data_IF_582091580855
#
_entry.id   IF_582091580855
#
_cell.length_a   1.000
_cell.length_b   1.000
_cell.length_c   1.000
_cell.angle_alpha   90.00
_cell.angle_beta   90.00
_cell.angle_gamma   90.00
#
_symmetry.space_group_name_H-M   'P 1'
#
loop_
_entity.id
_entity.type
_entity.pdbx_description
1 polymer ?
#
# COMPACT_ATOMS: atom_id res chain seq x y z
N UNK A 1 19.60 -1.99 0.14
CA UNK A 1 18.89 -3.45 -0.10
C UNK A 1 17.34 -2.41 -0.02
N UNK A 2 16.69 -2.92 -1.10
CA UNK A 2 15.08 -2.93 -1.43
C UNK A 2 14.96 -3.43 -0.78
N UNK A 3 13.16 -3.09 0.09
CA UNK A 3 11.88 -4.13 0.61
C UNK A 3 10.93 -3.99 -0.52
N UNK A 4 10.69 -5.58 -1.02
CA UNK A 4 9.57 -6.23 -2.23
C UNK A 4 8.39 -6.89 -0.70
N UNK A 5 7.17 -6.34 -1.47
CA UNK A 5 6.48 -6.88 -1.00
C UNK A 5 4.78 -7.62 -2.40
N UNK A 6 4.03 -8.30 -1.70
CA UNK A 6 3.16 -8.82 -2.86
C UNK A 6 1.98 -8.90 -2.30
N UNK A 7 0.29 -9.16 -2.79
CA UNK A 7 -0.89 -9.31 -2.80
C UNK A 7 -0.46 -11.24 -2.34
N UNK A 8 -1.92 -11.64 -1.84
CA UNK A 8 -2.29 -13.00 -1.62
C UNK A 8 -1.42 -14.03 -2.85
N UNK A 9 -2.40 -13.67 -4.12
CA UNK A 9 -2.13 -13.87 -5.18
C UNK A 9 -1.13 -13.98 -6.16
N UNK A 10 0.12 -13.25 -5.97
CA UNK A 10 1.23 -12.94 -5.89
C UNK A 10 0.79 -12.17 -7.58
N UNK A 11 0.56 -11.81 -8.15
CA UNK A 11 0.14 -11.39 -9.43
C UNK A 11 0.66 -9.71 -9.17
N UNK A 12 -0.12 -8.91 -7.95
CA UNK A 12 0.50 -7.59 -7.89
C UNK A 12 1.90 -7.67 -6.72
N UNK A 13 2.30 -7.12 -7.29
CA UNK A 13 3.85 -7.07 -5.96
C UNK A 13 4.71 -5.67 -6.60
N UNK A 14 5.22 -5.14 -5.43
CA UNK A 14 5.52 -4.00 -5.38
C UNK A 14 7.09 -3.92 -4.83
N UNK A 15 8.17 -2.98 -4.65
CA UNK A 15 9.46 -2.58 -4.35
C UNK A 15 9.53 -1.29 -3.92
N UNK A 16 10.20 -0.85 -2.55
CA UNK A 16 10.71 0.38 -2.71
C UNK A 16 11.97 0.27 -1.71
N UNK A 17 13.09 1.66 -1.69
CA UNK A 17 14.33 1.91 -1.57
C UNK A 17 13.85 3.05 -0.69
N UNK A 18 15.24 2.81 0.39
CA UNK A 18 15.46 4.02 1.50
C UNK A 18 14.00 3.82 2.73
N UNK A 19 14.34 4.74 3.50
CA UNK A 19 14.20 4.78 4.57
C UNK A 19 12.35 4.74 4.44
N UNK A 20 11.61 4.19 5.69
CA UNK A 20 10.58 4.96 5.86
C UNK A 20 10.34 6.30 6.22
N UNK A 21 8.97 7.19 6.00
CA UNK A 21 8.68 7.96 6.20
C UNK A 21 7.71 8.58 7.80
N UNK A 22 7.18 7.72 7.93
CA UNK A 22 5.65 7.58 8.60
C UNK A 22 5.51 5.72 9.07
N UNK A 23 4.71 5.62 10.32
CA UNK A 23 4.51 4.36 10.16
C UNK A 23 3.39 4.79 11.29
N UNK A 24 2.18 3.46 11.29
CA UNK A 24 1.11 3.41 11.63
C UNK A 24 0.15 2.34 12.34
N UNK A 25 -0.53 2.08 13.31
CA UNK A 25 -1.47 1.28 13.86
C UNK A 25 -3.00 1.89 13.17
N UNK A 26 -3.77 1.62 11.64
CA UNK A 26 -4.77 2.67 11.42
C UNK A 26 -5.98 1.74 11.97
N UNK A 27 -6.95 2.02 12.57
CA UNK A 27 -8.02 1.44 12.47
C UNK A 27 -8.92 2.37 12.56
N UNK A 28 -9.04 3.65 10.87
CA UNK A 28 -10.38 4.35 10.98
C UNK A 28 -11.35 3.11 10.10
N UNK A 29 -12.26 3.92 9.68
CA UNK A 29 -13.27 2.72 8.74
C UNK A 29 -12.72 2.90 7.15
N UNK A 30 -12.16 3.56 6.49
CA UNK A 30 -12.12 3.48 5.50
C UNK A 30 -10.47 2.65 5.41
N UNK A 31 -9.88 2.64 5.95
CA UNK A 31 -8.80 1.55 6.17
C UNK A 31 -8.61 0.13 6.16
N UNK A 32 -10.46 0.23 7.79
CA UNK A 32 -10.58 -1.42 7.69
C UNK A 32 -11.22 -1.98 6.76
N UNK A 33 -12.11 -1.05 5.68
CA UNK A 33 -12.87 -1.73 4.75
C UNK A 33 -11.93 -1.88 3.46
N UNK A 34 -10.81 -0.82 3.35
CA UNK A 34 -9.80 -1.23 2.35
C UNK A 34 -8.74 -2.36 2.46
N UNK A 35 -8.62 -3.12 3.61
CA UNK A 35 -7.74 -4.18 4.04
C UNK A 35 -8.30 -5.17 4.33
N UNK A 36 -10.13 -5.14 4.49
CA UNK A 36 -10.79 -6.19 5.17
C UNK A 36 -10.31 -6.83 6.33
N UNK A 37 -9.64 -5.61 7.62
CA UNK A 37 -9.37 -5.78 8.50
C UNK A 37 -9.53 -5.04 9.87
N UNK A 38 -9.32 -5.43 11.18
CA UNK A 38 -9.87 -4.75 12.15
C UNK A 38 -8.62 -3.54 12.60
N UNK A 39 -7.74 -3.87 11.83
CA UNK A 39 -6.60 -2.72 12.39
C UNK A 39 -5.52 -3.10 11.00
N UNK A 40 -5.05 -1.93 10.17
CA UNK A 40 -3.76 -2.14 9.65
C UNK A 40 -2.62 -1.53 9.74
N UNK A 41 -1.16 -2.04 9.50
CA UNK A 41 -0.15 -1.48 9.74
C UNK A 41 0.22 -1.18 8.40
N UNK A 42 0.31 0.58 8.53
CA UNK A 42 0.20 1.28 7.11
C UNK A 42 2.06 1.75 7.63
N UNK A 43 3.26 1.91 6.63
CA UNK A 43 3.73 2.38 6.32
C UNK A 43 3.90 3.65 5.52
N UNK A 44 4.98 4.89 5.37
CA UNK A 44 4.61 6.32 4.34
C UNK A 44 6.40 5.82 4.05
N UNK A 45 6.61 5.64 2.31
CA UNK A 45 7.91 5.63 1.51
C UNK A 45 7.56 7.26 0.70
N UNK A 46 9.09 7.74 0.23
CA UNK A 46 8.63 8.40 -0.84
C UNK A 46 7.93 8.09 -2.45
N UNK A 47 7.22 8.49 -2.90
CA UNK A 47 6.88 7.85 -4.29
C UNK A 47 7.59 7.83 -5.09
N UNK A 48 9.07 8.42 -5.42
CA UNK A 48 10.53 8.05 -6.26
C UNK A 48 10.85 7.26 -5.85
N UNK A 49 10.59 6.79 -4.46
CA UNK A 49 11.38 5.30 -4.06
C UNK A 49 10.63 4.07 -4.04
N UNK A 50 9.15 3.98 -4.46
CA UNK A 50 8.18 2.92 -4.62
C UNK A 50 8.05 2.93 -6.23
N UNK A 51 8.22 1.23 -6.30
CA UNK A 51 7.14 0.98 -7.81
C UNK A 51 6.37 -0.24 -7.92
N UNK A 52 5.69 0.09 -8.55
CA UNK A 52 4.98 -1.42 -8.66
C UNK A 52 5.88 -2.05 -9.60
N UNK A 53 6.22 -3.80 -9.36
CA UNK A 53 7.08 -4.45 -9.72
C UNK A 53 6.30 -5.96 -10.98
N UNK A 54 5.09 -6.38 -10.39
CA UNK A 54 3.86 -7.12 -10.94
C UNK A 54 2.95 -6.20 -11.75
N UNK A 55 1.93 -7.27 -12.18
CA UNK A 55 0.57 -6.18 -12.26
C UNK A 55 0.18 -5.51 -11.20
N UNK A 56 -0.25 -4.12 -11.83
CA UNK A 56 -0.33 -3.18 -11.57
C UNK A 56 -1.97 -3.18 -10.74
N UNK A 57 -1.95 -2.72 -9.40
CA UNK A 57 -3.28 -2.56 -9.20
C UNK A 57 -4.46 -2.10 -9.70
N UNK A 58 -5.75 -2.21 -9.14
CA UNK A 58 -6.94 -1.54 -9.70
C UNK A 58 -6.46 -0.57 -8.67
N UNK A 59 -7.04 0.86 -8.86
CA UNK A 59 -7.51 2.13 -8.36
C UNK A 59 -8.98 2.23 -8.24
N UNK A 60 -8.97 2.95 -6.75
CA UNK A 60 -9.89 3.47 -6.60
C UNK A 60 -9.26 5.06 -5.94
N UNK A 61 -10.04 5.97 -6.26
CA UNK A 61 -10.03 7.36 -5.69
C UNK A 61 -10.86 7.64 -4.35
N UNK A 62 -10.38 6.83 -3.04
CA UNK A 62 -11.76 7.23 -2.41
C UNK A 62 -12.10 8.34 -1.57
N UNK A 63 -10.98 9.82 -2.21
CA UNK A 63 -11.11 11.03 -1.34
C UNK A 63 -10.27 11.56 -2.62
N UNK A 64 -10.76 12.93 -2.70
CA UNK A 64 -10.17 13.56 -3.65
C UNK A 64 -8.81 13.56 -3.30
N UNK A 65 -7.27 13.14 -4.61
CA UNK A 65 -6.30 13.30 -3.86
C UNK A 65 -5.63 11.85 -3.01
N UNK A 66 -6.81 11.06 -2.67
CA UNK A 66 -6.18 9.82 -2.33
C UNK A 66 -6.66 8.53 -2.95
N UNK A 67 -5.69 8.19 -2.93
CA UNK A 67 -5.91 6.51 -4.08
C UNK A 67 -5.52 5.29 -2.96
N UNK A 68 -6.60 4.12 -3.21
CA UNK A 68 -6.50 3.45 -2.73
C UNK A 68 -6.40 1.75 -3.71
N UNK A 69 -5.57 1.01 -3.61
CA UNK A 69 -5.01 -0.18 -4.52
C UNK A 69 -5.39 -1.38 -4.11
N UNK A 70 -6.58 -2.14 -5.04
CA UNK A 70 -6.79 -3.27 -5.03
C UNK A 70 -5.92 -4.68 -6.08
N UNK A 71 -5.46 -5.80 -5.27
CA UNK A 71 -5.34 -6.79 -6.28
C UNK A 71 -6.71 -7.30 -6.25
#
# INVERSE_FOLDING_TARGET
MGTRGHCLCGKTSWEYEGETTWECYCHCDDCRRNCSAPVVAWLGVPLRNFRWAGQAPKTLESSKGVFRHFC
#
